data_IF_724497106636
#
_entry.id   IF_724497106636
#
_cell.length_a   1.000
_cell.length_b   1.000
_cell.length_c   1.000
_cell.angle_alpha   90.00
_cell.angle_beta   90.00
_cell.angle_gamma   90.00
#
_symmetry.space_group_name_H-M   'P 1'
#
loop_
_entity.id
_entity.type
_entity.pdbx_description
1 polymer ?
#
# COMPACT_ATOMS: atom_id res chain seq x y z
N UNK A 1 9.94 28.17 21.92
CA UNK A 1 10.24 26.53 22.39
C UNK A 1 9.14 26.47 20.89
N UNK A 2 10.19 25.60 20.04
CA UNK A 2 10.45 25.05 18.49
C UNK A 2 9.41 23.84 18.84
N UNK A 3 8.77 23.63 18.11
CA UNK A 3 8.05 22.10 18.25
C UNK A 3 9.00 21.25 17.72
N UNK A 4 9.78 20.82 17.69
CA UNK A 4 10.52 19.38 16.96
C UNK A 4 9.33 18.83 16.56
N UNK A 5 8.72 18.58 15.38
CA UNK A 5 8.42 17.99 14.52
C UNK A 5 7.27 18.41 13.20
N UNK A 6 7.70 20.16 13.16
CA UNK A 6 7.34 20.33 11.81
C UNK A 6 7.80 19.74 10.45
N UNK A 7 7.11 20.09 9.69
CA UNK A 7 7.86 19.64 8.15
C UNK A 7 8.39 20.87 7.29
N UNK A 8 8.29 21.82 7.71
CA UNK A 8 9.18 22.93 7.27
C UNK A 8 9.07 24.04 8.26
N UNK A 9 10.85 24.33 8.38
CA UNK A 9 10.60 25.87 9.29
C UNK A 9 10.77 27.16 8.51
N UNK A 10 10.37 28.23 8.23
CA UNK A 10 10.41 29.33 7.57
C UNK A 10 11.25 30.53 8.45
N UNK A 11 12.01 30.95 7.44
CA UNK A 11 12.79 32.19 8.23
C UNK A 11 11.76 33.16 8.12
N UNK A 12 11.78 33.67 9.20
CA UNK A 12 10.30 35.24 9.21
C UNK A 12 11.10 36.04 9.39
N UNK A 13 10.73 37.11 9.78
CA UNK A 13 10.70 38.47 10.33
C UNK A 13 10.63 38.34 12.13
N UNK A 14 11.48 39.17 12.85
CA UNK A 14 11.01 38.68 13.98
C UNK A 14 9.67 39.44 15.12
N UNK A 15 9.52 40.18 14.07
CA UNK A 15 8.28 41.19 14.66
C UNK A 15 6.96 40.30 14.07
N UNK A 16 7.15 38.96 13.84
CA UNK A 16 5.80 38.32 13.83
C UNK A 16 5.49 37.54 15.04
N UNK A 17 3.98 37.78 15.32
CA UNK A 17 4.01 36.68 16.39
C UNK A 17 3.71 35.26 16.16
N UNK A 18 3.75 34.38 17.22
CA UNK A 18 3.81 33.02 16.69
C UNK A 18 2.31 32.54 15.96
N UNK A 19 1.80 33.43 15.88
CA UNK A 19 0.38 32.90 15.04
C UNK A 19 0.63 32.62 13.82
N UNK A 20 1.47 33.77 13.29
CA UNK A 20 1.89 34.50 11.86
C UNK A 20 2.90 33.41 11.75
N UNK A 21 4.02 33.32 12.57
CA UNK A 21 4.75 32.16 12.30
C UNK A 21 4.14 30.84 12.23
N UNK A 22 3.70 30.30 12.47
CA UNK A 22 2.56 28.86 11.78
C UNK A 22 1.60 29.24 10.68
N UNK A 23 1.17 30.48 10.67
CA UNK A 23 0.49 30.67 9.51
C UNK A 23 1.43 30.70 8.06
N UNK A 24 2.58 31.14 8.19
CA UNK A 24 3.72 31.07 6.99
C UNK A 24 4.27 29.96 6.89
N UNK A 25 4.42 29.00 8.12
CA UNK A 25 4.58 28.24 7.67
C UNK A 25 3.99 26.76 6.98
N UNK A 26 2.61 26.50 7.17
CA UNK A 26 1.62 26.40 6.63
C UNK A 26 1.51 26.76 4.92
N UNK A 27 1.35 28.22 5.00
CA UNK A 27 1.45 28.76 3.65
C UNK A 27 2.54 28.37 2.50
N UNK A 28 3.55 27.92 3.16
CA UNK A 28 4.84 27.67 2.32
C UNK A 28 4.74 26.17 2.17
N UNK A 29 4.31 25.57 3.28
CA UNK A 29 4.37 23.70 3.14
C UNK A 29 2.97 23.65 2.00
N UNK A 30 2.08 24.46 1.68
CA UNK A 30 0.53 23.97 0.93
C UNK A 30 1.14 24.50 -0.40
N UNK A 31 1.81 26.21 -0.26
CA UNK A 31 2.55 26.61 -1.16
C UNK A 31 3.10 26.00 -2.34
N UNK A 32 3.57 25.77 -3.73
CA UNK A 32 4.91 25.66 -3.95
C UNK A 32 6.58 25.62 -4.13
N UNK A 33 7.25 25.63 -3.01
CA UNK A 33 8.56 25.98 -2.87
C UNK A 33 9.80 25.52 -4.70
N UNK A 34 10.41 26.48 -4.09
CA UNK A 34 11.13 26.37 -5.63
C UNK A 34 13.00 26.65 -4.90
N UNK A 35 14.10 25.84 -5.74
CA UNK A 35 15.02 26.06 -4.91
C UNK A 35 15.71 27.54 -5.38
N UNK A 36 16.56 28.45 -5.06
CA UNK A 36 17.45 28.85 -5.96
C UNK A 36 18.79 29.01 -4.84
N UNK A 37 19.93 28.91 -5.83
CA UNK A 37 21.33 29.33 -5.22
C UNK A 37 21.66 30.28 -5.20
N UNK A 38 22.02 30.28 -4.06
CA UNK A 38 22.31 31.52 -3.02
C UNK A 38 23.24 32.74 -3.27
N UNK A 39 24.18 32.29 -4.61
CA UNK A 39 25.17 33.09 -5.11
C UNK A 39 24.52 33.80 -6.54
N UNK A 40 23.27 33.26 -7.17
CA UNK A 40 22.30 34.34 -7.67
C UNK A 40 21.63 35.65 -7.37
N UNK A 41 21.11 36.43 -8.21
CA UNK A 41 20.58 37.40 -7.68
C UNK A 41 18.99 36.97 -8.09
N UNK A 42 18.03 37.15 -6.94
CA UNK A 42 16.95 36.65 -7.43
C UNK A 42 15.79 37.05 -8.20
N UNK A 43 15.94 36.83 -9.46
CA UNK A 43 15.21 37.69 -10.53
C UNK A 43 13.67 38.37 -10.28
N UNK A 44 13.44 39.07 -10.47
CA UNK A 44 12.62 40.51 -10.24
C UNK A 44 11.26 39.86 -10.67
N UNK A 45 11.13 38.58 -11.93
CA UNK A 45 10.23 37.93 -12.05
C UNK A 45 10.05 36.78 -11.78
N UNK A 46 9.53 36.04 -10.75
CA UNK A 46 9.92 34.86 -10.00
C UNK A 46 9.54 33.66 -11.49
N UNK A 47 10.48 33.07 -11.84
CA UNK A 47 10.93 32.22 -12.96
C UNK A 47 10.01 30.74 -13.18
N UNK A 48 8.32 30.75 -12.38
CA UNK A 48 7.60 30.03 -11.79
C UNK A 48 8.36 28.27 -13.11
N UNK A 49 8.93 27.63 -13.60
CA UNK A 49 9.48 26.86 -14.55
C UNK A 49 10.59 26.48 -13.66
N UNK A 50 11.29 27.19 -12.91
CA UNK A 50 12.33 26.46 -12.13
C UNK A 50 12.15 25.41 -10.65
N UNK A 51 11.93 24.28 -11.35
CA UNK A 51 11.75 23.10 -10.14
C UNK A 51 11.01 23.43 -9.18
N UNK A 52 9.93 23.68 -8.69
CA UNK A 52 8.67 23.71 -8.49
C UNK A 52 9.06 21.89 -7.07
N UNK A 53 8.95 22.07 -6.00
CA UNK A 53 9.04 21.01 -4.84
C UNK A 53 7.84 20.28 -4.77
N UNK A 54 7.49 19.79 -5.84
CA UNK A 54 5.57 19.40 -5.17
C UNK A 54 6.03 17.89 -5.02
N UNK A 55 7.00 17.27 -4.84
CA UNK A 55 7.19 15.38 -4.53
C UNK A 55 6.80 15.53 -2.84
N UNK A 56 6.90 16.02 -2.25
CA UNK A 56 7.15 15.99 -0.64
C UNK A 56 5.25 15.90 0.01
N UNK A 57 4.24 16.72 -1.16
CA UNK A 57 2.46 16.53 -0.75
C UNK A 57 2.70 15.03 -1.28
N UNK A 58 2.75 14.54 -2.57
CA UNK A 58 2.50 13.85 -2.70
C UNK A 58 3.22 12.32 -2.87
N UNK A 59 4.22 12.50 -2.19
CA UNK A 59 4.65 11.09 -1.43
C UNK A 59 4.15 9.98 -0.40
N UNK A 60 3.41 10.29 0.63
CA UNK A 60 2.99 9.79 1.15
C UNK A 60 1.39 8.93 0.84
N UNK A 61 0.95 9.42 -0.40
CA UNK A 61 -0.34 9.20 -1.12
C UNK A 61 0.21 8.32 -1.75
N UNK A 62 0.88 8.08 -2.28
CA UNK A 62 1.49 7.41 -3.37
C UNK A 62 2.32 6.62 -2.86
N UNK A 63 2.78 6.28 -1.73
CA UNK A 63 3.24 5.06 -0.88
C UNK A 63 1.99 3.92 -0.03
N UNK A 64 0.98 5.14 0.41
CA UNK A 64 -0.34 4.59 0.58
C UNK A 64 -1.05 3.66 -0.35
N UNK A 65 -0.81 4.25 -1.75
CA UNK A 65 -1.53 3.29 -2.58
C UNK A 65 -0.81 2.20 -2.99
N UNK A 66 0.56 2.60 -3.14
CA UNK A 66 1.71 1.18 -3.42
C UNK A 66 1.45 -0.15 -2.36
N UNK A 67 1.39 0.70 -0.96
CA UNK A 67 1.06 -0.46 -0.02
C UNK A 67 -0.32 -0.99 -0.14
N UNK A 68 -1.16 -0.60 -0.80
CA UNK A 68 -2.66 -0.88 -0.89
C UNK A 68 -2.60 -1.87 -2.29
N UNK A 69 -2.11 -1.28 -3.20
CA UNK A 69 -1.65 -2.02 -4.60
C UNK A 69 -0.87 -3.71 -4.13
N UNK A 70 0.05 -3.46 -3.44
CA UNK A 70 0.86 -5.06 -2.80
C UNK A 70 0.04 -5.77 -1.83
N UNK A 71 -1.18 -5.20 -1.50
CA UNK A 71 -2.36 -6.29 -0.63
C UNK A 71 -3.23 -6.48 -1.78
N UNK A 72 -3.71 -6.25 -2.85
CA UNK A 72 -4.66 -6.49 -4.18
C UNK A 72 -4.32 -7.35 -3.77
N UNK A 73 -3.17 -8.32 -4.27
CA UNK A 73 -3.26 -9.36 -5.20
C UNK A 73 -3.61 -10.80 -4.20
N UNK A 74 -3.31 -10.66 -2.48
CA UNK A 74 -3.97 -11.10 -1.59
C UNK A 74 -5.20 -11.26 -1.42
N UNK A 75 -5.89 -9.75 -1.56
CA UNK A 75 -7.03 -9.69 -0.74
C UNK A 75 -8.09 -10.74 -2.32
N UNK A 76 -7.21 -10.89 -3.25
CA UNK A 76 -8.13 -10.93 -4.91
C UNK A 76 -7.84 -12.72 -4.58
N UNK A 77 -6.88 -13.37 -4.25
CA UNK A 77 -6.78 -14.53 -4.02
C UNK A 77 -7.75 -14.89 -2.83
N UNK A 78 -7.67 -14.52 -1.82
CA UNK A 78 -8.79 -14.86 -0.70
C UNK A 78 -10.39 -14.48 -1.03
N UNK A 79 -10.81 -13.10 -1.77
CA UNK A 79 -12.47 -13.58 -2.03
C UNK A 79 -12.33 -14.54 -3.34
N UNK A 80 -11.40 -14.73 -4.32
CA UNK A 80 -11.67 -15.83 -5.31
C UNK A 80 -12.02 -17.25 -5.02
N UNK A 81 -10.64 -17.31 -3.75
CA UNK A 81 -10.88 -18.56 -2.74
C UNK A 81 -12.06 -18.89 -2.49
N UNK A 82 -12.51 -17.62 -1.91
CA UNK A 82 -14.59 -17.76 -1.20
C UNK A 82 -15.61 -17.99 -2.34
N UNK A 83 -15.42 -17.43 -3.94
CA UNK A 83 -16.28 -17.62 -4.27
C UNK A 83 -15.68 -18.71 -4.87
N UNK A 84 -14.79 -19.86 -4.94
CA UNK A 84 -14.35 -21.20 -5.70
C UNK A 84 -15.32 -21.92 -5.06
N UNK A 85 -16.07 -21.62 -3.59
CA UNK A 85 -16.65 -22.60 -3.16
C UNK A 85 -15.77 -23.99 -2.77
N UNK A 86 -14.72 -23.83 -2.76
CA UNK A 86 -13.32 -25.05 -2.94
C UNK A 86 -12.09 -24.53 -2.11
N UNK A 87 -12.02 -25.62 -0.95
CA UNK A 87 -11.19 -25.08 0.13
C UNK A 87 -9.69 -25.34 0.07
N UNK A 88 -9.18 -25.07 -0.81
CA UNK A 88 -7.39 -25.02 -0.82
C UNK A 88 -6.93 -25.92 0.11
N UNK A 89 -7.31 -25.03 1.01
CA UNK A 89 -6.45 -25.55 2.40
C UNK A 89 -7.00 -26.50 2.87
N UNK A 90 -7.88 -26.94 3.01
CA UNK A 90 -8.30 -28.22 3.29
C UNK A 90 -7.74 -29.64 2.93
N UNK A 91 -7.40 -28.90 1.58
CA UNK A 91 -7.17 -30.07 0.57
C UNK A 91 -5.65 -30.32 0.98
N UNK A 92 -5.04 -29.20 0.84
CA UNK A 92 -3.65 -29.10 0.96
C UNK A 92 -2.98 -29.74 2.41
N UNK A 93 -4.15 -29.45 3.21
CA UNK A 93 -3.30 -30.25 4.89
C UNK A 93 -4.36 -31.61 4.56
N UNK A 94 -5.24 -31.95 3.95
CA UNK A 94 -5.41 -33.23 3.88
C UNK A 94 -4.13 -33.92 2.87
N UNK A 95 -4.04 -33.47 1.93
CA UNK A 95 -2.37 -33.71 1.19
C UNK A 95 -1.54 -33.72 1.79
N UNK A 96 -1.07 -32.95 3.14
CA UNK A 96 0.27 -32.94 3.72
C UNK A 96 -0.09 -33.76 4.60
N UNK A 97 -1.74 -34.20 5.72
CA UNK A 97 -1.57 -35.77 6.33
C UNK A 97 -1.18 -36.95 5.28
N UNK A 98 -1.61 -36.79 4.70
CA UNK A 98 -1.65 -37.95 3.60
C UNK A 98 -0.20 -38.35 3.53
N UNK A 99 0.79 -37.65 3.60
CA UNK A 99 2.26 -37.62 3.16
C UNK A 99 2.87 -37.62 4.44
N UNK A 100 2.35 -37.98 5.89
CA UNK A 100 2.70 -38.51 7.11
C UNK A 100 2.42 -39.96 7.38
N UNK A 101 1.25 -40.58 6.76
CA UNK A 101 0.41 -41.68 7.34
C UNK A 101 1.29 -43.15 6.54
N UNK A 102 0.76 -43.89 7.00
CA UNK A 102 1.52 -45.08 6.75
C UNK A 102 0.64 -45.71 5.13
N UNK A 103 1.64 -46.22 4.12
CA UNK A 103 1.10 -46.15 2.59
C UNK A 103 -0.08 -46.58 2.74
N UNK A 104 -0.90 -47.80 3.09
CA UNK A 104 -1.91 -48.30 3.31
C UNK A 104 -3.01 -47.63 3.97
N UNK A 105 -3.30 -46.47 4.73
CA UNK A 105 -4.14 -45.77 4.59
C UNK A 105 -3.64 -44.18 3.93
N UNK A 106 -2.60 -44.07 3.67
CA UNK A 106 -2.59 -42.60 2.97
C UNK A 106 -3.54 -42.98 1.29
N UNK A 107 -3.68 -44.30 0.46
CA UNK A 107 -3.76 -44.68 -0.19
C UNK A 107 -5.31 -44.12 -0.55
N UNK A 108 -5.84 -44.96 0.52
CA UNK A 108 -7.58 -44.50 1.21
C UNK A 108 -7.96 -42.92 1.59
N UNK A 109 -6.93 -42.53 1.79
CA UNK A 109 -6.94 -40.82 2.75
C UNK A 109 -6.93 -39.82 0.91
N UNK A 110 -5.92 -40.36 -0.15
CA UNK A 110 -6.03 -40.03 -1.12
C UNK A 110 -7.32 -40.55 -2.36
N UNK A 111 -7.94 -41.58 -2.32
CA UNK A 111 -9.06 -41.84 -2.98
C UNK A 111 -10.45 -41.33 -2.40
N UNK A 112 -10.03 -41.05 -1.38
CA UNK A 112 -11.33 -39.99 -0.47
C UNK A 112 -11.04 -38.47 -1.04
N UNK A 113 -10.22 -37.74 -1.11
CA UNK A 113 -9.60 -36.60 -1.68
C UNK A 113 -9.76 -36.32 -3.07
N UNK A 114 -9.49 -37.48 -4.22
CA UNK A 114 -9.77 -37.70 -5.16
C UNK A 114 -11.65 -37.46 -5.48
N UNK A 115 -12.33 -38.25 -4.71
CA UNK A 115 -13.95 -38.01 -4.91
C UNK A 115 -14.35 -36.64 -4.25
N UNK A 116 -13.86 -36.17 -3.48
CA UNK A 116 -14.12 -34.74 -2.84
C UNK A 116 -13.91 -33.50 -4.35
N UNK A 117 -13.04 -33.83 -4.66
CA UNK A 117 -12.04 -32.89 -5.94
C UNK A 117 -13.12 -32.95 -6.85
N UNK A 118 -13.64 -34.42 -7.37
CA UNK A 118 -14.98 -34.73 -8.82
C UNK A 118 -16.40 -34.20 -8.05
N UNK A 119 -16.50 -34.11 -7.26
CA UNK A 119 -17.62 -33.66 -6.63
C UNK A 119 -17.89 -32.12 -6.37
N UNK A 120 -16.73 -31.18 -5.90
CA UNK A 120 -16.40 -29.89 -5.86
C UNK A 120 -16.46 -29.46 -7.85
N UNK A 121 -15.80 -29.93 -8.70
CA UNK A 121 -15.64 -29.60 -9.94
C UNK A 121 -17.46 -29.70 -10.55
N UNK A 122 -17.74 -30.98 -10.19
CA UNK A 122 -18.96 -30.99 -11.16
C UNK A 122 -19.92 -30.02 -10.21
N UNK A 123 -19.47 -29.24 -9.27
CA UNK A 123 -20.92 -28.67 -8.39
C UNK A 123 -20.81 -27.30 -9.09
N UNK A 124 -19.14 -27.16 -9.40
CA UNK A 124 -19.04 -25.72 -10.04
C UNK A 124 -19.53 -25.47 -11.84
N UNK A 125 -19.51 -26.74 -12.65
CA UNK A 125 -19.91 -26.66 -13.40
C UNK A 125 -21.88 -26.41 -13.71
N UNK A 126 -22.14 -27.19 -12.50
CA UNK A 126 -23.65 -27.21 -12.25
C UNK A 126 -24.41 -25.24 -12.15
N UNK A 127 -23.58 -24.87 -11.60
CA UNK A 127 -23.39 -23.38 -11.19
C UNK A 127 -23.02 -22.14 -12.14
N UNK A 128 -22.82 -22.56 -13.51
CA UNK A 128 -21.86 -21.62 -14.12
C UNK A 128 -22.90 -22.04 -16.02
#
# INVERSE_FOLDING_TARGET
MDKKGKPIQCWIPQEFTRGWEEYAENYCWVANTYFSALSKKLPLVPDRRASHLVYYQWAPIVLATQALLFYLPCLLWRVGMRNSGFSVHRVLQLAAESNDLVPEVAQKTVHVMARYLETCIHRQKMYR
#
